data_IF_218814952731
#
_entry.id   IF_218814952731
#
_cell.length_a   1.000
_cell.length_b   1.000
_cell.length_c   1.000
_cell.angle_alpha   90.00
_cell.angle_beta   90.00
_cell.angle_gamma   90.00
#
_symmetry.space_group_name_H-M   'P 1'
#
loop_
_entity.id
_entity.type
_entity.pdbx_description
1 polymer ?
#
# COMPACT_ATOMS: atom_id res chain seq x y z
N UNK A 1 -21.35 -17.70 8.55
CA UNK A 1 -21.68 -16.78 8.13
C UNK A 1 -21.07 -15.93 8.56
N UNK A 2 -20.45 -15.31 7.57
CA UNK A 2 -19.44 -13.87 7.97
C UNK A 2 -20.06 -12.70 8.16
N UNK A 3 -19.23 -11.63 8.78
CA UNK A 3 -19.62 -10.48 9.28
C UNK A 3 -18.92 -9.24 8.43
N UNK A 4 -19.14 -8.11 8.67
CA UNK A 4 -18.96 -6.78 7.95
C UNK A 4 -18.56 -5.99 8.85
N UNK A 5 -17.78 -5.16 8.96
CA UNK A 5 -17.86 -4.03 10.40
C UNK A 5 -16.76 -3.13 9.52
N UNK A 6 -17.74 -1.65 9.72
CA UNK A 6 -16.49 -0.55 9.70
C UNK A 6 -16.32 0.20 10.56
N UNK A 7 -15.36 0.61 10.82
CA UNK A 7 -14.50 1.36 11.86
C UNK A 7 -13.99 2.69 11.15
N UNK A 8 -15.00 3.67 11.73
CA UNK A 8 -13.67 5.27 11.63
C UNK A 8 -13.17 5.34 13.14
N UNK A 9 -11.67 6.17 13.01
CA UNK A 9 -10.83 6.63 13.65
C UNK A 9 -10.38 7.61 13.35
N UNK A 10 -9.39 8.50 14.40
CA UNK A 10 -9.15 9.90 14.15
C UNK A 10 -7.21 9.73 14.56
N UNK A 11 -6.59 9.62 13.21
CA UNK A 11 -4.75 9.86 13.53
C UNK A 11 -4.32 10.69 14.57
N UNK A 12 -3.63 11.21 15.45
CA UNK A 12 -3.27 11.63 16.26
C UNK A 12 -2.07 12.32 15.82
N UNK A 13 -1.34 12.18 14.44
CA UNK A 13 -0.17 12.79 14.02
C UNK A 13 -0.31 11.92 12.80
N UNK A 14 0.74 12.88 11.66
CA UNK A 14 0.93 12.67 10.08
C UNK A 14 1.21 11.57 10.00
N UNK A 15 2.20 10.57 10.79
CA UNK A 15 2.88 9.49 10.95
C UNK A 15 2.33 8.66 12.37
N UNK A 16 1.02 7.81 11.89
CA UNK A 16 0.73 7.43 13.28
C UNK A 16 0.68 5.96 12.86
N UNK A 17 0.29 5.44 13.76
CA UNK A 17 -0.37 3.83 14.20
C UNK A 17 -0.58 3.29 15.26
N UNK A 18 -2.14 2.34 14.38
CA UNK A 18 -3.42 2.39 15.43
C UNK A 18 -3.20 0.36 15.70
N UNK A 19 -3.37 -0.01 16.20
CA UNK A 19 -3.67 -0.96 16.13
C UNK A 19 -5.48 -1.60 16.21
N UNK A 20 -5.85 -2.06 14.93
CA UNK A 20 -6.85 -1.60 14.53
C UNK A 20 -8.34 -3.03 15.28
N UNK A 21 -7.37 -4.20 16.16
CA UNK A 21 -7.98 -5.43 16.55
C UNK A 21 -8.57 -4.64 18.12
N UNK A 22 -7.18 -3.99 18.51
CA UNK A 22 -7.56 -3.48 19.70
C UNK A 22 -9.20 -2.19 19.96
N UNK A 23 -8.87 -1.39 18.56
CA UNK A 23 -10.04 -1.08 18.37
C UNK A 23 -11.66 -1.24 18.40
N UNK A 24 -11.25 -2.43 17.36
CA UNK A 24 -12.85 -3.05 17.17
C UNK A 24 -13.20 -3.76 18.39
N UNK A 25 -12.29 -4.29 19.31
CA UNK A 25 -13.12 -4.55 20.55
C UNK A 25 -13.02 -4.25 21.14
N UNK A 26 -12.98 -2.24 21.01
CA UNK A 26 -13.25 -1.52 22.42
C UNK A 26 -14.42 -0.63 21.45
N UNK A 27 -14.89 -0.56 20.60
CA UNK A 27 -16.16 -0.19 20.27
C UNK A 27 -17.17 -1.30 19.92
N UNK A 28 -17.02 -2.92 19.16
CA UNK A 28 -17.72 -3.64 19.01
C UNK A 28 -17.49 -5.17 20.14
N UNK A 29 -16.90 -5.20 21.11
CA UNK A 29 -16.74 -5.82 22.19
C UNK A 29 -16.22 -7.05 21.18
N UNK A 30 -16.14 -8.35 21.79
CA UNK A 30 -15.90 -9.43 20.86
C UNK A 30 -16.38 -10.43 19.69
N UNK A 31 -17.08 -9.21 18.93
CA UNK A 31 -18.12 -9.56 17.72
C UNK A 31 -16.85 -10.21 16.57
N UNK A 32 -15.75 -10.06 16.66
CA UNK A 32 -15.02 -10.88 15.38
C UNK A 32 -14.22 -12.02 15.97
N UNK A 33 -14.54 -12.38 17.59
CA UNK A 33 -13.91 -13.93 18.32
C UNK A 33 -14.35 -15.06 17.37
N UNK A 34 -15.57 -15.20 17.23
CA UNK A 34 -16.11 -16.83 16.31
C UNK A 34 -15.18 -16.97 15.29
N UNK A 35 -14.73 -15.81 14.63
CA UNK A 35 -14.08 -15.96 13.14
C UNK A 35 -12.64 -16.61 13.14
N UNK A 36 -12.36 -17.28 12.76
CA UNK A 36 -10.78 -17.98 12.46
C UNK A 36 -10.34 -16.97 11.65
N UNK A 37 -10.53 -16.37 10.73
CA UNK A 37 -9.38 -15.25 9.24
C UNK A 37 -10.60 -14.06 9.69
N UNK A 38 -10.19 -13.05 9.43
CA UNK A 38 -10.25 -11.75 9.65
C UNK A 38 -9.62 -10.70 8.02
N UNK A 39 -10.25 -10.33 7.08
CA UNK A 39 -9.95 -9.76 6.43
C UNK A 39 -10.04 -8.26 6.68
N UNK A 40 -8.30 -7.40 6.49
CA UNK A 40 -8.97 -5.57 7.03
C UNK A 40 -8.65 -5.28 5.68
N UNK A 41 -9.96 -4.35 5.70
CA UNK A 41 -9.60 -3.29 4.34
C UNK A 41 -9.72 -1.66 4.88
N UNK A 42 -8.43 -1.29 4.58
CA UNK A 42 -8.31 0.16 4.17
C UNK A 42 -9.14 1.07 3.44
N UNK A 43 -9.60 2.22 3.31
CA UNK A 43 -10.09 3.03 2.37
C UNK A 43 -9.80 4.01 2.11
N UNK A 44 -8.09 3.68 2.15
CA UNK A 44 -7.12 4.68 2.02
C UNK A 44 -6.16 4.92 0.99
N UNK A 45 -5.02 5.51 0.44
CA UNK A 45 -3.77 5.40 -0.18
C UNK A 45 -2.79 6.35 0.57
N UNK A 46 -2.71 6.53 1.82
CA UNK A 46 -1.79 6.65 2.29
C UNK A 46 -1.94 6.48 3.59
N UNK A 47 -2.83 5.44 3.44
CA UNK A 47 -2.82 4.34 5.15
C UNK A 47 -3.37 3.49 4.77
N UNK A 48 -2.95 2.25 5.21
CA UNK A 48 -3.09 0.85 5.51
C UNK A 48 -2.47 -0.21 6.50
N UNK A 49 -2.14 -1.50 5.84
CA UNK A 49 -2.19 -2.54 6.98
C UNK A 49 -0.74 -3.10 6.73
N UNK A 50 -0.12 -3.37 8.16
CA UNK A 50 1.92 -4.35 7.93
C UNK A 50 0.55 -5.99 7.78
N UNK A 51 0.93 -6.40 6.73
CA UNK A 51 1.01 -8.28 6.91
C UNK A 51 1.26 -8.43 7.76
N UNK A 52 0.66 -9.49 8.26
CA UNK A 52 0.82 -10.81 9.45
C UNK A 52 2.17 -10.68 9.26
N UNK A 53 2.63 -11.29 8.65
CA UNK A 53 3.88 -12.05 8.35
C UNK A 53 5.20 -10.82 8.90
N UNK A 54 5.06 -9.88 8.47
CA UNK A 54 5.80 -8.78 8.41
C UNK A 54 5.69 -7.74 9.94
N UNK A 55 4.35 -8.04 10.02
CA UNK A 55 4.16 -7.38 11.75
C UNK A 55 4.74 -8.48 12.54
N UNK A 56 4.67 -9.21 12.54
CA UNK A 56 4.77 -10.59 13.45
C UNK A 56 6.80 -10.28 13.96
N UNK A 57 7.52 -10.04 12.50
CA UNK A 57 8.95 -10.00 12.87
C UNK A 57 9.13 -8.78 13.27
N UNK A 58 8.15 -7.52 13.27
CA UNK A 58 8.65 -6.15 13.55
C UNK A 58 8.57 -6.29 15.30
N UNK A 59 7.07 -6.97 15.84
CA UNK A 59 6.65 -7.25 16.83
C UNK A 59 7.76 -8.21 17.88
N UNK A 60 8.64 -8.96 16.98
CA UNK A 60 9.61 -9.56 17.81
C UNK A 60 10.61 -9.36 18.02
N UNK A 61 10.91 -7.42 17.94
CA UNK A 61 11.75 -6.89 18.23
C UNK A 61 11.70 -5.40 18.92
N UNK A 62 11.53 -5.34 19.98
CA UNK A 62 11.65 -3.64 20.33
C UNK A 62 11.57 -2.45 19.57
N UNK A 63 13.06 -2.05 18.63
CA UNK A 63 13.99 -1.75 17.90
C UNK A 63 13.35 -1.22 16.38
N UNK A 64 12.64 -2.76 16.01
CA UNK A 64 12.14 -2.79 14.66
C UNK A 64 11.56 -1.98 14.33
N UNK A 65 10.47 -2.39 14.74
CA UNK A 65 9.12 -1.19 14.55
C UNK A 65 9.28 -0.09 14.03
N UNK A 66 10.28 0.92 15.07
CA UNK A 66 10.63 2.20 14.98
C UNK A 66 11.83 2.43 13.61
N UNK A 67 12.35 1.43 14.12
CA UNK A 67 13.74 1.18 12.46
C UNK A 67 13.06 1.16 10.83
N UNK A 68 11.72 0.34 10.97
CA UNK A 68 10.92 0.57 9.94
C UNK A 68 10.18 1.86 9.49
N UNK A 69 9.64 2.75 10.73
CA UNK A 69 9.76 3.91 10.41
C UNK A 69 10.12 4.90 9.85
N UNK A 70 11.33 4.80 10.80
CA UNK A 70 12.67 5.39 9.96
C UNK A 70 12.89 5.54 9.18
N UNK A 71 12.91 3.98 8.73
CA UNK A 71 13.38 4.03 6.66
C UNK A 71 12.44 4.68 5.53
N UNK A 72 10.99 4.83 6.48
CA UNK A 72 10.30 4.92 5.27
C UNK A 72 10.45 6.85 5.17
N UNK A 73 10.26 7.21 6.05
CA UNK A 73 10.84 8.65 6.66
C UNK A 73 12.28 9.17 5.62
N UNK A 74 13.49 8.50 5.78
CA UNK A 74 14.29 8.65 5.48
C UNK A 74 14.72 9.01 3.59
N UNK A 75 13.52 7.21 2.87
CA UNK A 75 13.30 7.10 1.62
C UNK A 75 12.65 8.15 1.14
N UNK A 76 11.39 8.46 2.03
CA UNK A 76 10.25 9.41 1.22
C UNK A 76 10.36 10.28 2.55
N UNK A 77 10.84 11.16 2.18
CA UNK A 77 11.27 12.61 3.44
C UNK A 77 9.81 13.50 3.20
N UNK A 78 9.34 13.98 4.05
CA UNK A 78 7.92 14.79 3.74
C UNK A 78 8.55 16.01 2.71
N UNK A 79 7.98 16.82 1.78
CA UNK A 79 7.64 18.18 1.36
C UNK A 79 9.04 18.12 0.75
N UNK A 80 9.24 17.02 0.20
CA UNK A 80 11.18 17.39 -0.51
C UNK A 80 10.62 17.49 -2.09
N UNK A 81 9.77 18.25 -2.39
CA UNK A 81 10.01 18.68 -3.90
C UNK A 81 9.55 17.92 -5.08
N UNK A 82 8.53 16.59 -4.56
CA UNK A 82 7.49 15.80 -5.01
C UNK A 82 6.82 16.55 -6.48
N UNK A 83 7.07 15.84 -7.42
CA UNK A 83 5.85 16.43 -8.85
C UNK A 83 4.32 16.46 -8.77
N UNK A 84 3.93 15.09 -8.14
CA UNK A 84 2.49 15.00 -7.63
C UNK A 84 2.33 16.35 -6.31
N UNK A 85 3.24 17.13 -5.92
CA UNK A 85 2.54 17.97 -4.87
C UNK A 85 2.61 19.26 -5.30
N UNK A 86 3.22 19.56 -7.02
CA UNK A 86 3.03 20.61 -7.50
C UNK A 86 1.73 20.86 -8.14
N UNK A 87 0.59 21.33 -7.43
CA UNK A 87 -0.62 21.91 -7.86
C UNK A 87 -0.97 22.38 -8.97
N UNK A 88 0.07 23.59 -9.28
CA UNK A 88 -0.17 24.23 -10.82
C UNK A 88 0.12 23.34 -11.82
N UNK A 89 0.86 22.48 -11.56
CA UNK A 89 0.87 21.17 -12.95
C UNK A 89 -0.29 19.82 -13.13
N UNK A 90 -1.07 20.09 -11.96
CA UNK A 90 -2.24 19.44 -12.23
C UNK A 90 -3.73 19.44 -12.52
N UNK A 91 -3.76 18.97 -13.61
CA UNK A 91 -5.11 19.56 -14.39
C UNK A 91 -6.25 18.59 -13.81
N UNK A 92 -6.06 17.41 -12.90
CA UNK A 92 -6.86 16.80 -12.70
C UNK A 92 -7.90 17.16 -11.04
N UNK A 93 -7.03 18.25 -10.62
CA UNK A 93 -7.68 19.04 -9.88
C UNK A 93 -8.25 20.23 -9.93
N UNK A 94 -9.30 20.33 -9.48
CA UNK A 94 -10.36 21.61 -9.89
C UNK A 94 -10.13 22.94 -9.07
N UNK A 95 -10.22 24.21 -9.75
CA UNK A 95 -9.61 25.43 -9.06
C UNK A 95 -9.97 25.69 -7.75
N UNK A 96 -10.63 25.15 -7.52
CA UNK A 96 -11.64 25.51 -6.04
C UNK A 96 -11.07 24.42 -5.13
N UNK A 97 -10.60 23.43 -5.25
CA UNK A 97 -10.45 22.31 -4.41
C UNK A 97 -8.49 22.56 -4.57
N UNK A 98 -7.75 23.13 -5.51
CA UNK A 98 -6.93 23.12 -5.25
C UNK A 98 -5.90 23.77 -3.93
N UNK A 99 -6.24 24.36 -2.67
CA UNK A 99 -5.81 25.39 -1.42
C UNK A 99 -5.83 23.95 -0.42
N UNK A 100 -6.47 22.94 -0.76
CA UNK A 100 -7.06 22.24 0.20
C UNK A 100 -6.74 20.48 -0.21
N UNK A 101 -5.77 20.18 -1.56
CA UNK A 101 -5.37 19.64 -1.97
C UNK A 101 -3.94 19.13 -0.83
N UNK A 102 -3.57 18.09 -0.14
CA UNK A 102 -3.01 17.58 0.93
C UNK A 102 -1.20 17.10 -0.12
N UNK A 103 -0.42 17.62 0.67
CA UNK A 103 1.32 17.57 -0.18
C UNK A 103 1.19 16.07 0.69
N UNK A 104 1.19 15.02 0.04
CA UNK A 104 1.68 13.87 0.87
C UNK A 104 2.41 12.76 -0.54
N UNK A 105 2.72 13.02 -1.65
CA UNK A 105 3.31 12.56 -2.37
C UNK A 105 4.37 11.29 -1.77
N UNK A 106 4.99 11.53 -0.50
CA UNK A 106 5.72 10.82 0.30
C UNK A 106 4.96 10.12 0.89
N UNK A 107 3.99 10.32 1.07
CA UNK A 107 3.16 9.04 2.20
C UNK A 107 2.61 8.07 0.50
N UNK A 108 2.22 8.82 -0.35
CA UNK A 108 1.58 7.40 -1.39
C UNK A 108 2.65 6.63 -2.02
N UNK A 109 4.56 7.33 -1.94
CA UNK A 109 5.43 6.50 -2.16
C UNK A 109 5.61 5.12 -0.92
N UNK A 110 6.01 5.71 0.44
CA UNK A 110 6.57 4.95 1.14
C UNK A 110 5.39 4.28 1.80
N UNK A 111 4.05 4.45 1.22
CA UNK A 111 2.72 3.26 0.94
C UNK A 111 3.19 2.17 -0.27
N UNK A 112 3.15 2.82 -0.96
CA UNK A 112 3.67 1.72 -2.36
C UNK A 112 4.77 0.84 -1.93
N UNK A 113 6.10 1.35 -1.46
CA UNK A 113 7.17 0.57 -1.39
C UNK A 113 7.77 0.27 -0.26
N UNK A 114 7.19 0.71 0.70
CA UNK A 114 7.39 0.22 2.01
C UNK A 114 6.43 -0.95 2.59
N UNK A 115 5.79 -1.53 1.99
CA UNK A 115 5.07 -2.76 1.66
C UNK A 115 3.68 -2.92 2.55
N UNK A 116 3.24 -1.75 3.00
CA UNK A 116 1.81 -1.52 3.00
C UNK A 116 1.12 -1.81 2.19
N UNK A 117 -0.12 -2.76 3.00
CA UNK A 117 -1.69 -3.03 1.93
C UNK A 117 -2.47 -2.08 2.48
N UNK A 118 -3.51 -2.22 0.73
CA UNK A 118 -4.54 -1.96 0.80
C UNK A 118 -5.60 -2.28 2.08
N UNK A 119 -5.49 -4.24 1.32
CA UNK A 119 -6.34 -5.29 1.76
C UNK A 119 -5.05 -6.41 2.86
N UNK A 120 -5.32 -6.77 3.79
CA UNK A 120 -4.63 -7.96 4.48
C UNK A 120 -5.77 -9.19 5.53
N UNK A 121 -5.46 -10.26 5.02
CA UNK A 121 -5.92 -11.56 5.72
C UNK A 121 -5.26 -11.48 7.46
N UNK A 122 -5.58 -11.83 8.57
CA UNK A 122 -5.06 -12.38 9.31
C UNK A 122 -5.82 -13.63 9.64
N UNK A 123 -4.78 -14.83 10.32
CA UNK A 123 -5.00 -15.49 11.01
C UNK A 123 -5.28 -15.37 12.49
N UNK A 124 -6.54 -15.39 13.09
CA UNK A 124 -7.27 -15.15 14.06
C UNK A 124 -6.56 -15.83 15.73
N UNK A 125 -5.87 -17.05 15.49
CA UNK A 125 -5.33 -18.19 16.17
C UNK A 125 -3.89 -17.22 16.51
N UNK A 126 -3.08 -16.63 16.00
CA UNK A 126 -2.30 -15.76 16.04
C UNK A 126 -2.45 -14.75 16.78
N UNK A 127 -2.30 -14.47 17.95
CA UNK A 127 -3.02 -12.89 19.00
C UNK A 127 -1.75 -12.56 18.67
N UNK A 128 -1.85 -11.33 17.97
CA UNK A 128 -0.98 -10.39 17.84
C UNK A 128 -1.79 -8.75 17.44
N UNK A 129 -1.01 -7.79 17.40
CA UNK A 129 -1.81 -6.54 16.98
C UNK A 129 -2.05 -6.76 15.18
N UNK A 130 -2.74 -5.71 14.84
CA UNK A 130 -3.21 -5.59 13.42
C UNK A 130 -3.14 -4.13 13.52
N UNK A 131 -1.54 -4.01 12.70
CA UNK A 131 -1.39 -2.55 12.87
C UNK A 131 -1.63 -1.90 11.26
N UNK A 132 -2.67 -0.82 11.72
CA UNK A 132 -2.78 0.26 10.63
C UNK A 132 -1.61 1.20 11.03
N UNK A 133 -1.37 1.56 9.56
CA UNK A 133 0.11 2.66 9.78
C UNK A 133 -0.36 3.97 8.73
N UNK A 134 -0.60 4.95 9.45
CA UNK A 134 -1.13 6.21 9.13
C UNK A 134 -0.16 6.84 8.26
N UNK A 135 -0.09 7.24 6.75
CA UNK A 135 1.41 8.01 6.67
C UNK A 135 0.64 9.65 6.61
N UNK A 136 -0.34 9.99 6.63
CA UNK A 136 -0.79 11.53 6.38
C UNK A 136 -2.37 11.80 6.89
N UNK A 137 -1.72 10.97 8.21
CA UNK A 137 -2.70 11.23 9.60
C UNK A 137 -3.37 12.35 10.18
N UNK A 138 -2.85 14.07 9.45
CA UNK A 138 -3.47 15.46 9.80
C UNK A 138 -2.94 15.66 8.70
N UNK A 139 -3.63 17.05 8.19
CA UNK A 139 -3.54 18.27 7.72
C UNK A 139 -3.43 19.28 8.33
N UNK A 140 -2.40 19.93 8.18
CA UNK A 140 -2.47 21.16 9.06
C UNK A 140 -2.76 21.17 10.48
N UNK A 141 -2.49 20.36 10.98
CA UNK A 141 -2.68 20.20 12.76
C UNK A 141 -4.06 19.37 12.95
N UNK A 142 -4.83 19.62 11.66
CA UNK A 142 -6.13 18.62 11.93
C UNK A 142 -5.68 17.25 11.83
N UNK A 143 -6.67 16.22 12.23
CA UNK A 143 -6.83 15.07 12.47
C UNK A 143 -7.65 15.08 11.35
N UNK A 144 -7.31 13.67 10.48
CA UNK A 144 -7.97 13.40 9.09
C UNK A 144 -9.29 12.14 9.66
N UNK A 145 -10.05 12.22 9.02
CA UNK A 145 -10.97 10.74 9.43
C UNK A 145 -10.32 9.75 8.55
N UNK A 146 -10.15 8.59 9.37
CA UNK A 146 -10.11 7.48 8.62
C UNK A 146 -11.10 6.37 9.18
N UNK A 147 -11.11 5.86 7.52
CA UNK A 147 -12.27 4.02 7.79
C UNK A 147 -11.67 2.98 7.46
N UNK A 148 -11.73 1.97 7.86
CA UNK A 148 -11.61 0.63 7.40
C UNK A 148 -12.63 -0.41 7.70
N UNK A 149 -12.64 -1.12 6.78
CA UNK A 149 -13.27 -2.51 6.88
C UNK A 149 -12.50 -3.75 7.48
N UNK A 150 -13.66 -4.11 8.32
CA UNK A 150 -13.23 -5.60 8.71
C UNK A 150 -14.37 -6.59 8.49
N UNK A 151 -13.62 -7.76 7.62
CA UNK A 151 -14.79 -9.17 7.37
C UNK A 151 -14.23 -9.99 7.97
N UNK A 152 -15.33 -10.34 9.00
CA UNK A 152 -15.02 -11.85 9.83
C UNK A 152 -15.43 -12.66 9.17
N UNK A 153 -13.97 -13.92 8.73
CA UNK A 153 -14.60 -15.35 8.27
C UNK A 153 -14.04 -16.49 8.99
N UNK A 154 -14.52 -17.89 8.14
CA UNK A 154 -13.99 -18.93 8.70
C UNK A 154 -13.27 -20.05 7.69
N UNK A 155 -14.10 -19.80 6.26
CA UNK A 155 -13.73 -20.44 5.20
C UNK A 155 -14.16 -19.32 4.16
N UNK A 156 -13.19 -20.11 3.00
CA UNK A 156 -13.64 -19.31 1.74
C UNK A 156 -13.58 -20.28 0.49
N UNK A 157 -14.60 -20.22 -0.25
CA UNK A 157 -14.54 -21.02 -1.37
C UNK A 157 -14.51 -19.93 -2.79
N UNK A 158 -13.82 -20.88 -3.71
CA UNK A 158 -13.59 -19.97 -4.90
C UNK A 158 -14.48 -20.39 -5.66
N UNK A 159 -15.56 -19.36 -6.20
CA UNK A 159 -16.70 -19.60 -6.90
C UNK A 159 -16.47 -18.84 -8.26
N UNK A 160 -15.26 -18.33 -8.96
CA UNK A 160 -15.52 -17.89 -10.17
C UNK A 160 -13.77 -17.72 -10.67
N UNK A 161 -13.16 -17.75 -11.67
CA UNK A 161 -11.69 -17.55 -12.18
C UNK A 161 -12.09 -17.26 -13.33
N UNK A 162 -11.26 -15.89 -13.94
CA UNK A 162 -11.08 -15.86 -15.16
C UNK A 162 -9.26 -15.29 -15.45
N UNK A 163 -8.89 -15.01 -16.46
CA UNK A 163 -7.44 -13.91 -16.68
C UNK A 163 -7.70 -12.46 -17.53
N UNK A 164 -7.54 -11.54 -17.16
CA UNK A 164 -7.43 -10.24 -17.44
C UNK A 164 -6.14 -9.64 -18.19
N UNK A 165 -6.35 -9.63 -19.61
CA UNK A 165 -5.00 -8.77 -20.25
C UNK A 165 -4.92 -7.43 -20.44
N UNK A 166 -3.89 -6.94 -19.70
CA UNK A 166 -3.62 -5.78 -19.52
C UNK A 166 -2.55 -5.41 -21.10
N UNK A 167 -2.88 -4.56 -21.60
CA UNK A 167 -2.34 -3.49 -22.20
C UNK A 167 -0.89 -2.66 -21.97
N UNK A 168 0.39 -2.85 -22.53
CA UNK A 168 1.54 -2.37 -21.43
C UNK A 168 2.14 -1.26 -22.75
N UNK A 169 2.74 -0.24 -22.29
CA UNK A 169 3.35 0.40 -23.33
C UNK A 169 4.60 -0.51 -23.72
N UNK A 170 5.37 -0.11 -24.85
CA UNK A 170 7.42 -0.41 -25.01
C UNK A 170 7.63 0.09 -23.71
N UNK A 171 7.62 0.94 -23.21
CA UNK A 171 8.69 1.55 -22.41
C UNK A 171 9.16 0.71 -21.31
N UNK A 172 10.11 1.09 -20.60
CA UNK A 172 10.75 0.29 -19.78
C UNK A 172 9.94 0.50 -18.11
N UNK A 173 9.55 1.14 -18.33
CA UNK A 173 8.80 1.76 -16.36
C UNK A 173 7.24 2.52 -16.75
N UNK A 174 6.23 1.60 -16.41
CA UNK A 174 4.77 2.33 -16.93
C UNK A 174 4.12 2.01 -15.59
N UNK A 175 2.96 2.41 -15.39
CA UNK A 175 1.57 2.10 -14.78
C UNK A 175 0.26 2.72 -15.24
N UNK A 176 -0.19 1.24 -14.82
CA UNK A 176 -1.99 1.59 -15.48
C UNK A 176 -2.94 1.13 -14.84
N UNK A 177 -3.77 2.32 -14.54
CA UNK A 177 -5.05 2.22 -14.01
C UNK A 177 -5.92 0.82 -14.68
N UNK A 178 -5.79 -0.24 -13.74
CA UNK A 178 -6.69 -1.23 -13.69
C UNK A 178 -8.57 -0.88 -13.71
N UNK A 179 -8.57 0.16 -13.01
CA UNK A 179 -9.71 0.60 -13.22
C UNK A 179 -10.22 1.41 -14.61
N UNK A 180 -9.77 1.45 -15.78
CA UNK A 180 -9.99 2.21 -17.30
C UNK A 180 -11.25 1.29 -17.62
N UNK A 181 -12.04 1.55 -18.17
CA UNK A 181 -12.91 0.69 -18.57
C UNK A 181 -12.67 -0.13 -19.64
N UNK A 182 -12.03 0.34 -20.73
CA UNK A 182 -11.55 -0.17 -21.95
C UNK A 182 -11.19 -2.14 -21.25
N UNK A 183 -10.72 -2.05 -19.59
CA UNK A 183 -10.13 -3.30 -19.22
C UNK A 183 -11.38 -4.23 -18.71
N UNK A 184 -12.76 -3.93 -18.55
CA UNK A 184 -13.80 -3.99 -17.96
C UNK A 184 -13.75 -4.58 -16.84
N UNK A 185 -12.93 -4.57 -15.97
CA UNK A 185 -12.61 -5.36 -14.62
C UNK A 185 -13.42 -5.28 -13.77
N UNK A 186 -13.99 -3.93 -13.75
CA UNK A 186 -14.65 -3.36 -12.50
C UNK A 186 -16.11 -4.02 -12.73
N UNK A 187 -16.66 -3.96 -14.51
CA UNK A 187 -18.01 -4.30 -14.28
C UNK A 187 -17.85 -6.15 -14.57
N UNK A 188 -16.73 -6.65 -15.19
CA UNK A 188 -16.27 -8.05 -14.64
C UNK A 188 -16.23 -8.42 -12.62
N UNK A 189 -16.31 -8.00 -12.07
CA UNK A 189 -16.54 -7.86 -10.96
C UNK A 189 -17.92 -8.16 -10.66
N UNK A 190 -18.36 -6.66 -10.59
CA UNK A 190 -19.51 -6.43 -10.99
C UNK A 190 -20.70 -7.46 -10.77
N UNK A 191 -20.61 -8.09 -12.34
CA UNK A 191 -21.38 -8.91 -12.90
C UNK A 191 -21.11 -10.49 -11.96
N UNK A 192 -19.96 -11.26 -11.70
CA UNK A 192 -19.73 -11.92 -10.72
C UNK A 192 -19.95 -12.13 -9.04
N UNK A 193 -20.27 -10.95 -8.70
CA UNK A 193 -20.92 -10.77 -7.71
C UNK A 193 -22.01 -11.10 -7.51
N UNK A 194 -22.67 -10.25 -8.30
CA UNK A 194 -24.31 -10.77 -9.00
C UNK A 194 -24.52 -12.09 -8.55
N UNK A 195 -24.06 -12.61 -10.04
CA UNK A 195 -24.28 -13.74 -10.70
C UNK A 195 -24.49 -15.34 -9.47
N UNK A 196 -23.27 -14.96 -8.65
CA UNK A 196 -23.04 -15.75 -8.29
C UNK A 196 -23.30 -15.52 -6.23
N UNK A 197 -23.85 -14.43 -6.25
CA UNK A 197 -24.67 -14.03 -4.62
C UNK A 197 -23.47 -13.65 -3.93
N UNK A 198 -22.34 -13.17 -3.59
CA UNK A 198 -21.58 -12.79 -2.83
C UNK A 198 -21.62 -11.60 -2.52
N UNK A 199 -22.53 -11.89 -0.72
CA UNK A 199 -22.16 -11.18 -0.26
C UNK A 199 -21.01 -10.61 0.60
N UNK A 200 -20.43 -11.56 1.12
CA UNK A 200 -18.94 -11.18 1.83
C UNK A 200 -17.99 -12.19 0.95
N UNK A 201 -16.51 -11.36 0.76
CA UNK A 201 -16.00 -12.04 0.23
C UNK A 201 -14.53 -11.49 -0.25
N UNK A 202 -13.79 -11.66 -1.70
CA UNK A 202 -12.89 -11.18 -2.33
C UNK A 202 -12.23 -10.91 -3.87
N UNK A 203 -12.30 -10.33 -3.96
CA UNK A 203 -12.00 -11.04 -5.76
C UNK A 203 -9.86 -10.67 -5.80
N UNK A 204 -9.76 -11.80 -5.44
CA UNK A 204 -7.88 -11.42 -5.42
C UNK A 204 -7.50 -11.30 -7.26
N UNK A 205 -6.64 -9.83 -7.33
CA UNK A 205 -5.74 -10.18 -8.50
C UNK A 205 -4.59 -10.61 -8.15
N UNK A 206 -3.74 -11.56 -9.06
CA UNK A 206 -2.54 -12.01 -8.88
C UNK A 206 -1.60 -12.14 -10.25
N UNK A 207 -0.73 -11.59 -10.48
CA UNK A 207 0.14 -12.02 -12.00
C UNK A 207 0.61 -13.24 -12.50
N UNK A 208 0.38 -13.53 -13.42
CA UNK A 208 0.61 -14.87 -14.20
C UNK A 208 2.49 -15.00 -13.85
N UNK A 209 2.48 -16.60 -13.63
CA UNK A 209 3.76 -16.82 -12.82
C UNK A 209 4.91 -16.22 -13.43
N UNK A 210 4.74 -16.14 -14.60
CA UNK A 210 6.13 -15.41 -15.90
C UNK A 210 5.87 -14.11 -15.76
N UNK A 211 5.35 -13.49 -14.95
CA UNK A 211 4.70 -12.03 -15.29
C UNK A 211 6.20 -11.43 -14.72
N UNK A 212 7.11 -10.95 -15.04
CA UNK A 212 8.43 -10.82 -14.42
C UNK A 212 8.76 -9.64 -14.53
N UNK A 213 8.70 -8.43 -13.16
CA UNK A 213 9.84 -6.86 -13.94
C UNK A 213 8.12 -6.27 -13.35
N UNK A 214 7.05 -7.19 -13.14
CA UNK A 214 5.74 -5.99 -13.06
C UNK A 214 5.49 -6.15 -11.43
N UNK A 215 4.27 -5.58 -11.45
CA UNK A 215 3.75 -5.84 -10.00
C UNK A 215 2.30 -4.92 -9.76
N UNK A 216 1.97 -5.07 -8.48
CA UNK A 216 0.46 -4.14 -7.87
C UNK A 216 0.39 -3.67 -6.86
N UNK A 217 -0.09 -2.93 -6.85
CA UNK A 217 -0.70 -1.79 -5.60
C UNK A 217 -2.03 -1.42 -6.37
N UNK A 218 -2.58 -1.31 -4.90
CA UNK A 218 -3.87 -0.48 -4.48
C UNK A 218 -3.29 1.25 -3.92
N UNK A 219 -3.73 2.26 -5.02
CA UNK A 219 -3.11 3.44 -4.62
C UNK A 219 -4.00 4.39 -5.42
N UNK A 220 -3.45 5.62 -5.42
CA UNK A 220 -4.51 6.63 -6.27
C UNK A 220 -3.85 6.58 -7.29
N UNK A 221 -4.43 6.84 -8.78
CA UNK A 221 -3.99 7.19 -9.97
C UNK A 221 -3.88 8.07 -10.30
N UNK A 222 -2.62 9.05 -10.20
CA UNK A 222 -2.52 10.59 -10.35
C UNK A 222 -1.71 10.44 -11.27
N UNK A 223 -1.23 11.21 -11.94
CA UNK A 223 -0.44 11.36 -13.87
C UNK A 223 1.04 11.81 -12.46
N UNK A 224 1.14 12.91 -12.25
CA UNK A 224 2.64 13.19 -11.80
C UNK A 224 3.06 12.44 -10.50
N UNK A 225 2.09 11.34 -9.70
CA UNK A 225 2.39 10.69 -8.87
C UNK A 225 3.36 9.20 -9.71
N UNK A 226 2.14 8.85 -10.26
CA UNK A 226 2.87 7.39 -11.15
C UNK A 226 3.76 7.78 -12.36
N UNK A 227 3.50 8.26 -12.98
CA UNK A 227 4.76 8.68 -13.92
C UNK A 227 5.47 9.98 -14.10
N UNK A 228 6.23 10.21 -13.06
CA UNK A 228 7.27 11.23 -12.45
C UNK A 228 7.61 10.58 -11.71
N UNK A 229 7.26 10.56 -10.07
CA UNK A 229 7.61 10.53 -8.80
C UNK A 229 7.92 8.92 -8.40
N UNK A 230 7.09 8.31 -8.52
CA UNK A 230 7.09 6.63 -8.81
C UNK A 230 8.21 6.23 -10.16
N UNK A 231 8.35 6.79 -11.06
CA UNK A 231 9.03 6.40 -11.89
C UNK A 231 10.21 6.55 -11.44
N UNK A 232 11.09 7.50 -10.90
CA UNK A 232 12.27 7.92 -10.24
C UNK A 232 13.06 7.41 -9.29
N UNK A 233 11.90 7.04 -8.40
CA UNK A 233 11.81 5.78 -7.64
C UNK A 233 12.74 4.80 -7.95
N UNK A 234 11.49 3.87 -9.22
CA UNK A 234 12.06 2.75 -9.55
C UNK A 234 13.24 2.64 -10.80
N UNK A 235 13.26 4.07 -11.47
CA UNK A 235 14.98 4.09 -11.78
C UNK A 235 16.28 3.94 -10.70
N UNK A 236 16.16 4.79 -9.68
CA UNK A 236 17.22 4.75 -8.75
C UNK A 236 16.62 5.17 -7.11
N UNK A 237 16.15 4.19 -6.57
CA UNK A 237 15.73 5.02 -5.70
C UNK A 237 16.83 5.36 -4.32
N UNK A 238 17.99 5.20 -4.40
CA UNK A 238 19.02 5.45 -3.63
C UNK A 238 19.23 7.30 -4.23
N UNK A 239 19.27 7.08 -5.20
CA UNK A 239 19.52 8.12 -6.13
C UNK A 239 18.50 9.63 -5.67
N UNK A 240 17.29 8.86 -5.87
CA UNK A 240 15.80 9.59 -5.25
C UNK A 240 16.01 10.11 -3.42
N UNK A 241 16.41 9.24 -3.22
CA UNK A 241 15.99 9.52 -1.46
C UNK A 241 17.29 10.39 -1.30
N UNK A 242 18.21 10.20 -2.00
CA UNK A 242 19.59 11.30 -1.78
C UNK A 242 19.32 12.93 -2.68
N UNK A 243 19.02 13.04 -3.58
CA UNK A 243 17.92 14.19 -4.10
C UNK A 243 16.77 14.49 -3.72
N UNK A 244 16.05 14.43 -2.97
CA UNK A 244 14.56 14.15 -1.95
C UNK A 244 15.28 14.95 -0.91
N UNK A 245 16.53 14.19 -0.08
CA UNK A 245 16.76 14.75 1.10
C UNK A 245 17.74 16.39 0.89
N UNK A 246 18.49 16.82 -0.09
CA UNK A 246 18.80 17.88 -1.24
C UNK A 246 17.75 18.66 -0.98
N UNK A 247 16.37 18.29 -1.58
CA UNK A 247 15.34 19.09 -1.96
C UNK A 247 14.74 19.88 -0.61
N UNK A 248 14.68 18.97 0.47
CA UNK A 248 14.19 19.54 2.05
C UNK A 248 14.97 19.95 2.40
N UNK A 249 16.50 19.86 2.35
CA UNK A 249 17.28 20.86 3.09
C UNK A 249 17.41 22.29 2.17
N UNK A 250 16.86 22.53 0.74
CA UNK A 250 16.96 24.42 0.66
C UNK A 250 15.55 24.27 1.14
N UNK A 251 14.78 23.90 1.80
CA UNK A 251 13.48 24.15 2.34
C UNK A 251 13.28 24.60 3.89
N UNK A 252 13.41 25.90 4.17
CA UNK A 252 13.79 25.99 5.89
C UNK A 252 12.77 25.91 6.48
N UNK A 253 11.25 25.12 6.11
CA UNK A 253 10.03 24.54 6.55
C UNK A 253 9.87 23.10 6.40
N UNK A 254 10.96 22.48 6.18
CA UNK A 254 10.58 21.37 5.58
C UNK A 254 10.85 19.96 6.95
N UNK A 255 12.32 20.66 7.63
CA UNK A 255 12.27 19.52 8.85
C UNK A 255 12.66 19.90 9.76
N UNK A 256 12.52 19.86 10.99
CA UNK A 256 13.21 20.05 12.47
C UNK A 256 14.95 20.40 12.07
N UNK A 257 15.50 20.90 12.61
CA UNK A 257 16.79 21.00 12.67
C UNK A 257 17.97 20.05 12.99
N UNK A 258 17.55 18.88 13.41
CA UNK A 258 18.54 17.29 14.09
C UNK A 258 18.42 16.18 13.30
N UNK A 259 18.06 16.35 11.74
CA UNK A 259 18.12 15.22 10.83
C UNK A 259 18.98 15.55 9.82
N UNK A 260 20.62 16.09 10.24
CA UNK A 260 21.45 16.66 9.58
C UNK A 260 22.90 15.52 9.64
N UNK A 261 22.79 14.59 8.42
CA UNK A 261 24.10 14.42 7.86
C UNK A 261 24.10 13.20 6.77
N UNK A 262 24.19 13.72 5.04
CA UNK A 262 24.81 12.51 4.44
C UNK A 262 23.81 11.32 4.07
N UNK A 263 22.74 11.77 3.35
CA UNK A 263 21.31 11.10 3.01
C UNK A 263 21.52 9.42 2.61
N UNK A 264 23.08 9.42 1.94
CA UNK A 264 23.27 8.19 1.20
C UNK A 264 23.68 6.89 2.65
N UNK A 265 24.79 7.55 3.69
CA UNK A 265 24.99 7.37 4.68
C UNK A 265 23.94 6.91 5.53
N UNK A 266 22.93 7.83 5.29
CA UNK A 266 21.83 7.57 5.91
C UNK A 266 20.59 6.67 6.27
N UNK A 267 20.68 6.66 4.93
CA UNK A 267 19.86 5.47 4.17
C UNK A 267 20.74 4.36 4.11
N UNK A 268 21.62 4.05 3.99
CA UNK A 268 22.31 2.73 4.27
C UNK A 268 22.32 2.41 5.98
N UNK A 269 22.34 3.43 6.84
CA UNK A 269 22.68 2.99 8.24
C UNK A 269 21.30 2.96 8.81
N UNK A 270 20.15 3.45 8.22
CA UNK A 270 18.79 3.30 8.43
C UNK A 270 18.51 1.78 7.39
N UNK A 271 18.86 1.02 6.48
CA UNK A 271 18.71 -0.03 6.12
C UNK A 271 19.67 -0.65 7.17
N UNK A 272 20.72 -1.06 7.87
CA UNK A 272 21.40 -1.52 8.52
C UNK A 272 20.85 -1.80 9.79
N UNK A 273 20.22 -0.82 10.60
CA UNK A 273 19.68 -0.60 11.33
C UNK A 273 18.14 -1.58 11.24
N UNK A 274 17.77 -1.37 10.38
CA UNK A 274 16.58 -2.36 10.18
C UNK A 274 16.72 -3.83 10.02
N UNK A 275 17.82 -4.12 9.74
CA UNK A 275 18.62 -5.62 9.03
C UNK A 275 18.47 -6.00 10.49
N UNK A 276 19.82 -5.38 11.30
CA UNK A 276 20.26 -5.33 12.58
C UNK A 276 18.66 -5.73 13.44
N UNK A 277 17.78 -4.65 13.57
CA UNK A 277 17.13 -4.56 14.35
C UNK A 277 15.85 -5.94 13.87
N UNK A 278 16.08 -6.24 12.66
CA UNK A 278 15.11 -7.88 12.41
C UNK A 278 15.90 -9.05 12.43
N UNK A 279 17.17 -8.86 12.31
CA UNK A 279 18.23 -10.49 13.49
C UNK A 279 18.54 -11.14 12.16
N UNK A 280 18.57 -10.27 10.41
CA UNK A 280 18.73 -10.94 9.62
C UNK A 280 20.26 -10.97 9.31
N UNK A 281 21.31 -12.35 9.85
CA UNK A 281 22.72 -12.35 10.35
C UNK A 281 23.72 -11.18 9.46
N UNK A 282 24.35 -10.82 10.05
CA UNK A 282 25.52 -9.71 9.19
C UNK A 282 25.99 -10.36 7.45
N UNK A 283 26.49 -11.92 7.99
CA UNK A 283 27.24 -13.00 6.96
C UNK A 283 26.43 -12.91 5.85
N UNK A 284 25.01 -13.22 5.61
CA UNK A 284 24.05 -12.84 4.70
C UNK A 284 23.85 -11.84 3.80
N UNK A 285 23.94 -10.37 4.78
CA UNK A 285 23.60 -9.13 4.29
C UNK A 285 24.78 -8.59 3.45
N UNK A 286 26.00 -8.61 4.72
CA UNK A 286 27.47 -7.99 4.29
C UNK A 286 27.95 -8.81 2.37
N UNK A 287 27.46 -10.14 2.39
CA UNK A 287 27.26 -10.65 1.14
C UNK A 287 26.25 -10.43 0.18
N UNK A 288 25.31 -9.87 0.44
CA UNK A 288 24.23 -9.24 -0.14
C UNK A 288 25.10 -7.96 -0.75
N UNK A 289 24.97 -7.13 0.23
CA UNK A 289 25.51 -6.03 -0.08
C UNK A 289 26.31 -5.88 -0.62
N UNK A 290 27.84 -6.40 -0.28
CA UNK A 290 29.25 -6.30 -1.27
C UNK A 290 29.04 -6.56 -2.76
N UNK A 291 28.07 -7.76 -2.82
CA UNK A 291 27.99 -8.22 -4.12
C UNK A 291 26.38 -7.18 -5.16
N UNK A 292 25.93 -6.46 -4.42
CA UNK A 292 25.13 -5.61 -4.98
C UNK A 292 25.20 -4.14 -4.42
N UNK A 293 26.65 -3.59 -4.84
CA UNK A 293 26.72 -2.32 -5.09
C UNK A 293 25.84 -1.65 -6.39
N UNK A 294 25.78 -2.90 -7.67
CA UNK A 294 24.67 -2.69 -8.27
C UNK A 294 23.01 -2.56 -7.93
N UNK A 295 22.93 -1.98 -6.98
CA UNK A 295 21.14 -2.05 -6.43
C UNK A 295 20.13 -2.22 -7.33
N UNK A 296 20.22 -3.01 -8.06
CA UNK A 296 19.11 -3.14 -9.04
C UNK A 296 17.25 -2.74 -7.93
N UNK A 297 16.71 -1.64 -8.69
CA UNK A 297 15.55 -1.45 -7.96
C UNK A 297 14.43 -1.98 -7.47
N UNK A 298 14.51 -3.73 -7.97
CA UNK A 298 13.62 -4.78 -8.11
C UNK A 298 14.01 -5.16 -6.27
N UNK A 299 15.10 -5.20 -5.72
CA UNK A 299 15.63 -5.38 -3.87
C UNK A 299 14.62 -4.39 -3.08
N UNK A 300 15.20 -3.20 -3.39
CA UNK A 300 14.03 -2.29 -2.83
C UNK A 300 12.80 -1.55 -2.49
N UNK A 301 12.42 -1.85 -4.08
CA UNK A 301 10.64 -1.92 -4.08
C UNK A 301 10.16 -3.72 -4.02
N UNK A 302 9.79 -4.21 -2.91
CA UNK A 302 9.13 -5.32 -3.69
C UNK A 302 7.89 -5.13 -4.14
N UNK A 303 7.48 -4.66 -4.93
CA UNK A 303 6.07 -4.50 -5.70
C UNK A 303 5.37 -5.70 -5.15
N UNK A 304 4.28 -5.96 -5.30
CA UNK A 304 3.53 -7.04 -4.87
C UNK A 304 3.09 -7.58 -6.39
N UNK A 305 2.75 -9.34 -6.18
CA UNK A 305 2.34 -10.21 -7.24
C UNK A 305 0.65 -9.95 -6.98
N UNK A 306 0.44 -9.75 -6.12
CA UNK A 306 -1.28 -9.78 -5.83
C UNK A 306 -1.52 -8.60 -5.14
N UNK A 307 -2.71 -8.67 -5.13
CA UNK A 307 -3.87 -7.58 -4.53
C UNK A 307 -5.50 -7.98 -3.91
N UNK A 308 -5.60 -7.77 -2.97
CA UNK A 308 -7.20 -8.48 -2.77
C UNK A 308 -8.04 -7.00 -2.84
N UNK A 309 -9.17 -7.26 -3.76
CA UNK A 309 -10.49 -6.02 -3.69
C UNK A 309 -11.26 -6.99 -2.56
N UNK A 310 -11.62 -6.40 -1.63
CA UNK A 310 -12.66 -7.01 -0.72
C UNK A 310 -14.19 -6.47 -0.98
N UNK A 311 -14.69 -7.58 -0.37
CA UNK A 311 -16.86 -7.45 -0.95
C UNK A 311 -17.21 -7.42 0.43
N UNK A 312 -17.99 -6.32 0.37
CA UNK A 312 -18.89 -6.54 1.88
C UNK A 312 -20.09 -6.18 1.75
N UNK A 313 -21.53 -6.94 2.54
CA UNK A 313 -22.78 -5.96 2.52
C UNK A 313 -22.55 -5.09 3.69
N UNK A 314 -22.03 -5.04 4.19
CA UNK A 314 -22.27 -3.66 5.21
C UNK A 314 -22.52 -2.67 5.43
N UNK A 315 -22.60 -1.77 4.26
CA UNK A 315 -23.08 -0.94 3.96
C UNK A 315 -24.11 -0.89 3.32
N UNK A 316 -25.00 -2.51 2.57
CA UNK A 316 -26.48 -2.49 1.72
C UNK A 316 -26.29 -3.98 1.82
N UNK A 317 -27.44 -4.46 3.38
CA UNK A 317 -27.87 -5.66 3.97
C UNK A 317 -27.89 -7.10 2.42
N UNK A 318 -27.24 -7.86 2.20
CA UNK A 318 -27.64 -8.76 1.28
C UNK A 318 -27.66 -8.57 -0.25
N UNK A 319 -26.39 -7.04 -0.63
CA UNK A 319 -25.92 -6.97 -1.51
C UNK A 319 -24.28 -6.42 -1.44
N UNK A 320 -23.81 -7.51 -1.82
CA UNK A 320 -22.09 -7.40 -1.84
C UNK A 320 -21.69 -6.17 -2.67
N UNK A 321 -21.04 -5.28 -2.15
CA UNK A 321 -20.21 -4.48 -3.02
C UNK A 321 -18.90 -4.49 -2.51
N UNK A 322 -18.26 -3.83 -3.50
CA UNK A 322 -16.43 -4.09 -3.68
C UNK A 322 -16.06 -3.21 -2.77
N UNK A 323 -15.55 -3.46 -1.46
CA UNK A 323 -14.94 -1.77 -0.29
C UNK A 323 -13.58 -1.08 -0.61
N UNK A 324 -13.83 -0.09 -1.44
CA UNK A 324 -12.83 0.59 -1.64
C UNK A 324 -13.31 2.44 -0.70
N UNK A 325 -11.71 2.79 -1.00
CA UNK A 325 -12.20 4.46 -0.82
C UNK A 325 -12.25 5.05 -1.78
N UNK A 326 -12.50 6.69 -2.19
CA UNK A 326 -12.73 7.22 -3.58
C UNK A 326 -12.06 7.27 -4.69
N UNK A 327 -10.33 7.77 -3.99
CA UNK A 327 -9.25 7.54 -4.48
C UNK A 327 -8.93 6.49 -5.36
N UNK A 328 -8.81 5.22 -4.42
CA UNK A 328 -8.27 3.71 -4.37
C UNK A 328 -8.63 2.97 -5.93
N UNK A 329 -7.49 3.19 -6.72
CA UNK A 329 -7.42 2.39 -7.93
C UNK A 329 -6.08 1.28 -7.66
N UNK A 330 -6.50 0.13 -8.56
CA UNK A 330 -5.81 -1.06 -8.61
C UNK A 330 -5.00 -0.84 -9.85
N UNK A 331 -3.81 -0.54 -9.96
CA UNK A 331 -2.43 -0.35 -10.42
C UNK A 331 -2.05 -1.31 -10.85
N UNK A 332 -1.49 -2.01 -11.98
CA UNK A 332 -0.75 -2.14 -12.74
C UNK A 332 0.91 -1.68 -12.89
N UNK A 333 2.13 -1.85 -12.31
CA UNK A 333 3.47 -1.18 -12.17
C UNK A 333 4.53 -2.27 -12.69
N UNK A 334 5.13 -1.80 -14.36
CA UNK A 334 6.17 -2.39 -14.58
C UNK A 334 7.38 -1.64 -14.41
N UNK A 335 8.24 -2.41 -14.37
CA UNK A 335 9.62 -1.70 -14.56
C UNK A 335 10.70 -2.36 -15.47
N UNK A 336 10.62 -3.45 -16.24
CA UNK A 336 10.86 -3.95 -17.69
C UNK A 336 9.98 -3.96 -18.97
N UNK A 337 10.04 -3.65 -20.07
CA UNK A 337 9.19 -3.98 -21.24
C UNK A 337 8.77 -5.45 -20.55
N UNK A 338 7.39 -5.72 -21.24
CA UNK A 338 6.75 -7.11 -21.58
C UNK A 338 7.55 -7.66 -23.10
N UNK A 339 8.05 -8.79 -23.24
CA UNK A 339 8.09 -9.40 -24.79
C UNK A 339 6.81 -9.10 -25.68
N UNK A 340 5.26 -9.43 -24.84
CA UNK A 340 4.16 -9.57 -25.43
C UNK A 340 3.44 -7.92 -25.65
N UNK A 341 3.99 -6.82 -25.02
CA UNK A 341 3.41 -5.55 -25.16
C UNK A 341 1.88 -5.87 -24.64
N UNK A 342 1.80 -6.90 -23.33
CA UNK A 342 0.86 -7.30 -22.24
C UNK A 342 1.16 -7.95 -21.36
N UNK A 343 0.43 -7.49 -20.60
CA UNK A 343 0.64 -8.25 -18.91
C UNK A 343 -0.80 -9.13 -18.36
N UNK A 344 -0.41 -10.07 -18.22
CA UNK A 344 -1.67 -11.52 -17.57
C UNK A 344 -2.10 -11.14 -15.67
N UNK A 345 -2.88 -10.87 -15.52
CA UNK A 345 -3.67 -10.86 -14.47
C UNK A 345 -4.72 -12.28 -14.11
N UNK A 346 -4.59 -12.87 -13.32
CA UNK A 346 -5.60 -14.06 -12.74
C UNK A 346 -6.69 -13.01 -12.22
N UNK A 347 -7.71 -13.41 -12.09
CA UNK A 347 -8.89 -12.79 -11.06
C UNK A 347 -9.59 -13.74 -10.60
N UNK A 348 -9.90 -13.95 -9.46
CA UNK A 348 -10.42 -15.19 -8.34
C UNK A 348 -11.31 -14.33 -7.71
N UNK A 349 -12.45 -14.31 -7.95
CA UNK A 349 -13.88 -13.97 -7.04
C UNK A 349 -13.84 -15.11 -5.66
N UNK A 350 -13.82 -15.64 -4.91
CA UNK A 350 -13.97 -16.32 -3.64
C UNK A 350 -15.26 -15.61 -2.99
N UNK A 351 -16.66 -16.41 -1.94
CA UNK A 351 -16.69 -16.54 -1.25
C UNK A 351 -16.71 -16.81 -0.04
N UNK A 352 -17.03 -16.24 1.15
CA UNK A 352 -16.19 -16.28 2.53
C UNK A 352 -17.74 -16.62 3.23
N UNK A 353 -17.10 -17.93 4.32
CA UNK A 353 -18.40 -18.77 4.97
C UNK A 353 -18.16 -18.36 6.84
#
# INVERSE_FOLDING_TARGET
>A
MPIGIAVDFEPRRRLDVLDVRAEVNRLHGAALEPYRRRLYASHHTTAGYLPQSLAARLCSRPQAFESYLKLLGTVFPERAGYRHDQIELRTDVPPDQRDREPINADSHLAFIAGGLHSCVSYDARRTMPVYFVDLDGTHQGTPRQRRTTIIGYNDQEVVAETRLTVPVSGHPIDAISLKQPELGLYEQVRTWVAAHGVTNGRVRLELGPDEHHAGLTVNEYETLLMQHDLVEVLRNPLGFAAEKARHAWNDPKAVPAKALAYARYDLVRALNQLVDALGLGASRVEHLVARTLEVSASRFIRMRRSVDLPISDAGSPGEGRLVQGTYQVPILVQWRPSHRTTRQITLTLSRFE
#
